data_IF_454181322266
#
_entry.id   IF_454181322266
#
_cell.length_a   1.000
_cell.length_b   1.000
_cell.length_c   1.000
_cell.angle_alpha   90.00
_cell.angle_beta   90.00
_cell.angle_gamma   90.00
#
_symmetry.space_group_name_H-M   'P 1'
#
loop_
_entity.id
_entity.type
_entity.pdbx_description
1 polymer ?
#
# COMPACT_ATOMS: atom_id res chain seq x y z
N UNK A 1 11.99 -6.77 22.38
CA UNK A 1 10.89 -5.30 21.48
C UNK A 1 9.50 -6.14 21.24
N UNK A 2 8.28 -6.21 21.99
CA UNK A 2 7.13 -6.89 21.45
C UNK A 2 6.75 -5.70 20.40
N UNK A 3 6.49 -6.33 19.43
CA UNK A 3 5.58 -5.69 18.49
C UNK A 3 3.89 -5.85 19.01
N UNK A 4 3.50 -4.91 18.65
CA UNK A 4 1.77 -4.47 19.34
C UNK A 4 0.85 -5.44 18.11
N UNK A 5 -0.27 -5.60 18.71
CA UNK A 5 -1.13 -6.30 17.29
C UNK A 5 -0.99 -4.68 16.33
N UNK A 6 -1.27 -3.59 16.93
CA UNK A 6 -1.60 -2.22 16.15
C UNK A 6 -0.30 -2.50 14.70
N UNK A 7 1.08 -2.47 14.77
CA UNK A 7 2.34 -2.60 13.98
C UNK A 7 1.52 -3.79 13.13
N UNK A 8 0.75 -4.58 13.35
CA UNK A 8 0.81 -5.79 12.37
C UNK A 8 -0.12 -5.18 11.43
N UNK A 9 -1.03 -4.96 12.26
CA UNK A 9 -2.24 -4.15 11.46
C UNK A 9 -1.78 -3.06 10.07
N UNK A 10 -0.66 -2.39 10.49
CA UNK A 10 -0.60 -1.21 9.36
C UNK A 10 0.88 -2.01 8.67
N UNK A 11 1.23 -3.22 8.33
CA UNK A 11 1.94 -3.92 7.15
C UNK A 11 1.05 -4.20 5.76
N UNK A 12 1.40 -3.76 4.61
CA UNK A 12 0.85 -4.09 3.46
C UNK A 12 0.32 -5.27 2.67
N UNK A 13 1.07 -6.03 3.84
CA UNK A 13 0.80 -7.87 3.49
C UNK A 13 -0.13 -8.66 4.20
N UNK A 14 -0.78 -7.62 5.48
CA UNK A 14 -2.18 -7.92 6.06
C UNK A 14 -3.49 -7.21 5.46
N UNK A 15 -2.94 -6.12 4.50
CA UNK A 15 -4.05 -5.90 3.91
C UNK A 15 -5.21 -6.37 3.17
N UNK A 16 -6.05 -5.94 2.55
CA UNK A 16 -6.84 -6.36 1.67
C UNK A 16 -6.84 -5.90 0.15
N UNK A 17 -5.79 -5.58 0.00
CA UNK A 17 -5.53 -5.10 -1.46
C UNK A 17 -4.86 -6.30 -2.68
N UNK A 18 -5.14 -6.37 -3.63
CA UNK A 18 -4.95 -6.98 -4.89
C UNK A 18 -3.62 -7.42 -4.32
N UNK A 19 -2.97 -9.03 -4.33
CA UNK A 19 -1.45 -9.45 -4.26
C UNK A 19 -1.11 -9.14 -4.90
N UNK A 20 -1.29 -8.50 -6.27
CA UNK A 20 -0.11 -8.15 -7.29
C UNK A 20 -0.24 -6.50 -7.31
N UNK A 21 -0.60 -5.58 -6.36
CA UNK A 21 -0.46 -4.34 -5.65
C UNK A 21 -0.06 -4.86 -4.72
N UNK A 22 0.04 -5.18 -3.86
CA UNK A 22 1.37 -5.94 -2.74
C UNK A 22 2.38 -6.29 -3.59
N UNK A 23 2.77 -7.04 -4.17
CA UNK A 23 4.00 -7.44 -4.56
C UNK A 23 4.68 -6.10 -5.35
N UNK A 24 3.67 -5.13 -6.48
CA UNK A 24 4.36 -4.20 -6.74
C UNK A 24 4.59 -2.56 -5.49
N UNK A 25 3.86 -2.66 -4.78
CA UNK A 25 4.45 -1.70 -3.26
C UNK A 25 5.15 -2.31 -2.76
N UNK A 26 6.25 -3.42 -2.35
CA UNK A 26 6.71 -3.68 -1.71
C UNK A 26 8.15 -3.81 -2.38
N UNK A 27 7.91 -4.00 -4.18
CA UNK A 27 9.11 -3.77 -4.62
C UNK A 27 9.23 -2.01 -4.83
N UNK A 28 8.74 -1.19 -4.70
CA UNK A 28 8.82 -0.17 -4.52
C UNK A 28 9.22 0.82 -2.82
N UNK A 29 9.97 -0.64 -2.06
CA UNK A 29 9.74 -0.35 -0.77
C UNK A 29 8.57 0.47 0.16
N UNK A 30 7.47 0.29 -0.26
CA UNK A 30 6.32 0.80 0.51
C UNK A 30 5.99 -0.85 1.45
N UNK A 31 6.32 -0.74 2.98
CA UNK A 31 5.83 -1.96 3.26
C UNK A 31 4.47 -1.47 4.11
N UNK A 32 4.62 -0.01 4.34
CA UNK A 32 3.18 -0.04 5.40
C UNK A 32 2.02 0.78 4.70
N UNK A 33 0.85 0.80 5.47
CA UNK A 33 -0.60 1.37 4.81
C UNK A 33 -0.35 2.29 5.34
N UNK A 34 0.13 3.32 6.60
CA UNK A 34 0.36 4.61 6.71
C UNK A 34 1.53 5.53 6.17
N UNK A 35 2.50 4.66 5.71
CA UNK A 35 3.09 5.10 4.66
C UNK A 35 2.48 5.04 3.34
N UNK A 36 2.03 4.38 2.70
CA UNK A 36 1.24 4.43 1.62
C UNK A 36 0.09 5.38 1.48
N UNK A 37 -0.82 5.85 2.71
CA UNK A 37 -1.73 6.99 2.58
C UNK A 37 -1.20 8.11 2.71
N UNK A 38 0.68 8.44 2.99
CA UNK A 38 0.92 9.69 2.82
C UNK A 38 1.44 10.19 1.39
N UNK A 39 1.34 8.96 0.69
CA UNK A 39 1.90 8.88 -1.22
C UNK A 39 0.92 9.66 -1.69
N UNK A 40 0.80 11.01 -2.34
CA UNK A 40 -0.41 11.78 -3.22
C UNK A 40 -0.39 10.30 -4.30
N UNK A 41 -1.59 10.59 -4.85
CA UNK A 41 -2.13 10.13 -5.98
C UNK A 41 -1.53 9.84 -7.14
N UNK A 42 -0.85 11.34 -7.95
CA UNK A 42 0.21 11.90 -8.48
C UNK A 42 1.54 10.77 -8.21
N UNK A 43 2.50 10.66 -6.99
CA UNK A 43 3.28 9.66 -7.35
C UNK A 43 2.82 8.16 -7.41
N UNK A 44 1.45 8.08 -6.80
CA UNK A 44 1.26 6.33 -7.04
C UNK A 44 1.19 6.14 -8.24
N UNK A 45 1.29 7.03 -9.38
CA UNK A 45 0.67 6.67 -10.85
C UNK A 45 2.04 6.92 -11.43
N UNK A 46 3.56 7.27 -10.46
CA UNK A 46 4.71 7.17 -11.19
C UNK A 46 5.58 5.65 -11.35
N UNK A 47 4.82 5.23 -9.99
CA UNK A 47 4.97 3.81 -9.87
C UNK A 47 4.74 2.96 -11.32
N UNK A 48 6.10 2.16 -11.40
CA UNK A 48 5.99 1.08 -12.58
C UNK A 48 4.79 -0.14 -12.32
N UNK A 49 3.76 -0.02 -13.21
CA UNK A 49 2.83 -0.87 -13.03
C UNK A 49 2.04 -0.42 -12.31
N UNK A 50 1.67 0.25 -11.71
CA UNK A 50 0.31 0.65 -10.63
C UNK A 50 -0.27 1.93 -12.46
N UNK A 51 -1.38 1.40 -12.64
CA UNK A 51 -2.53 2.39 -13.47
C UNK A 51 -3.63 2.83 -12.50
N UNK A 52 -4.61 3.75 -13.29
CA UNK A 52 -5.72 4.04 -12.84
C UNK A 52 -6.34 3.09 -11.87
N UNK A 53 -6.61 2.02 -12.27
CA UNK A 53 -7.12 0.84 -11.48
C UNK A 53 -6.65 0.48 -10.17
N UNK A 54 -5.41 0.76 -10.30
CA UNK A 54 -4.83 0.11 -8.70
C UNK A 54 -5.03 1.34 -8.17
N UNK A 55 -4.72 2.19 -8.70
CA UNK A 55 -5.15 3.76 -7.82
C UNK A 55 -6.58 3.77 -7.07
N UNK A 56 -7.56 3.60 -8.01
CA UNK A 56 -8.97 3.20 -7.51
C UNK A 56 -8.83 2.21 -5.92
N UNK A 57 -7.96 1.10 -6.65
CA UNK A 57 -8.06 0.09 -5.25
C UNK A 57 -7.31 0.32 -4.36
N UNK A 58 -6.20 1.07 -4.14
CA UNK A 58 -5.69 2.21 -3.01
C UNK A 58 -6.42 2.64 -2.24
N UNK A 59 -7.46 3.53 -3.00
CA UNK A 59 -8.08 4.70 -2.62
C UNK A 59 -9.58 4.22 -1.88
N UNK A 60 -9.93 3.16 -1.82
CA UNK A 60 -10.78 2.20 -1.66
C UNK A 60 -10.68 1.88 -0.50
N UNK A 61 -9.47 1.78 -0.18
CA UNK A 61 -9.07 0.77 1.51
C UNK A 61 -8.38 1.93 1.98
N UNK A 62 -8.10 3.53 2.04
CA UNK A 62 -7.21 4.50 2.39
C UNK A 62 -8.41 5.00 3.70
N UNK A 63 -9.68 4.28 4.08
CA UNK A 63 -10.08 4.66 4.81
C UNK A 63 -10.38 3.81 6.16
#
# INVERSE_FOLDING_TARGET
MRFSDEDYSDLIEYSRLPRRLVHILHRHGIERLSHLNKISDGDLLLLKNVGPNYLISIRKRKT
#
